data_IF_734893023275
#
_entry.id   IF_734893023275
#
_cell.length_a   1.000
_cell.length_b   1.000
_cell.length_c   1.000
_cell.angle_alpha   90.00
_cell.angle_beta   90.00
_cell.angle_gamma   90.00
#
_symmetry.space_group_name_H-M   'P 1'
#
loop_
_entity.id
_entity.type
_entity.pdbx_description
1 polymer ?
#
# COMPACT_ATOMS: atom_id res chain seq x y z
N UNK A 1 41.40 22.15 -29.35
CA UNK A 1 40.77 21.88 -27.98
C UNK A 1 39.30 22.31 -27.83
N UNK A 2 38.42 22.35 -28.82
CA UNK A 2 36.75 22.81 -28.12
C UNK A 2 35.76 21.74 -28.52
N UNK A 3 36.06 20.24 -29.05
CA UNK A 3 35.23 19.44 -29.59
C UNK A 3 34.75 18.38 -28.08
N UNK A 4 35.08 18.91 -26.50
CA UNK A 4 34.92 18.46 -25.56
C UNK A 4 33.99 19.04 -24.73
N UNK A 5 33.17 19.95 -24.85
CA UNK A 5 32.35 20.80 -24.07
C UNK A 5 31.12 20.68 -24.48
N UNK A 6 30.55 20.68 -25.69
CA UNK A 6 29.15 20.24 -26.34
C UNK A 6 28.75 18.56 -26.03
N UNK A 7 29.87 18.00 -25.54
CA UNK A 7 29.05 16.36 -25.58
C UNK A 7 28.17 16.36 -24.03
N UNK A 8 29.02 16.90 -22.89
CA UNK A 8 28.51 17.24 -21.27
C UNK A 8 27.05 17.94 -21.76
N UNK A 9 26.48 19.09 -22.26
CA UNK A 9 25.23 19.29 -22.34
C UNK A 9 24.31 19.08 -22.81
N UNK A 10 24.89 17.85 -23.66
CA UNK A 10 23.63 16.92 -24.04
C UNK A 10 22.76 15.81 -23.13
N UNK A 11 24.23 15.51 -22.47
CA UNK A 11 23.93 14.34 -21.38
C UNK A 11 22.89 15.17 -20.48
N UNK A 12 23.34 15.93 -20.06
CA UNK A 12 22.76 17.04 -18.66
C UNK A 12 20.97 16.77 -18.98
N UNK A 13 20.67 16.78 -20.64
CA UNK A 13 18.69 17.21 -20.65
C UNK A 13 18.13 15.98 -20.47
N UNK A 14 18.99 15.05 -21.18
CA UNK A 14 18.65 13.56 -21.42
C UNK A 14 18.40 12.68 -20.27
N UNK A 15 18.86 13.50 -19.29
CA UNK A 15 19.30 12.67 -17.57
C UNK A 15 17.92 13.09 -17.07
N UNK A 16 17.62 14.20 -17.27
CA UNK A 16 16.18 15.23 -16.36
C UNK A 16 15.06 14.71 -17.12
N UNK A 17 14.89 14.25 -18.15
CA UNK A 17 13.59 13.79 -19.31
C UNK A 17 13.71 12.44 -18.65
N UNK A 18 14.33 11.48 -18.17
CA UNK A 18 14.52 10.22 -17.49
C UNK A 18 14.00 10.04 -16.06
N UNK A 19 13.80 10.99 -15.18
CA UNK A 19 13.20 10.76 -13.92
C UNK A 19 12.02 10.50 -14.34
N UNK A 20 11.64 9.16 -13.78
CA UNK A 20 10.04 8.99 -13.07
C UNK A 20 9.22 10.14 -12.41
N UNK A 21 9.09 10.48 -13.74
CA UNK A 21 7.56 10.85 -12.22
C UNK A 21 6.90 10.28 -12.11
N UNK A 22 7.40 9.80 -10.59
CA UNK A 22 6.27 9.28 -9.62
C UNK A 22 5.13 9.98 -9.97
N UNK A 23 4.14 9.23 -11.21
CA UNK A 23 2.64 9.97 -11.13
C UNK A 23 1.82 9.50 -10.16
N UNK A 24 1.56 10.65 -9.24
CA UNK A 24 1.14 10.09 -7.68
C UNK A 24 -0.59 9.41 -8.52
N UNK A 25 -0.29 8.34 -8.40
CA UNK A 25 -1.80 7.77 -8.19
C UNK A 25 -2.14 8.43 -6.93
N UNK A 26 -2.95 8.72 -6.83
CA UNK A 26 -3.70 9.39 -5.87
C UNK A 26 -4.54 8.97 -4.91
N UNK A 27 -5.01 7.79 -5.64
CA UNK A 27 -5.88 6.42 -5.23
C UNK A 27 -5.49 5.17 -5.54
N UNK A 28 -5.81 4.04 -4.81
CA UNK A 28 -5.15 2.50 -4.66
C UNK A 28 -5.90 1.86 -4.44
N UNK A 29 -6.63 1.07 -5.59
CA UNK A 29 -7.27 -0.04 -5.51
C UNK A 29 -6.79 -1.37 -5.53
N UNK A 30 -6.94 -2.19 -4.71
CA UNK A 30 -6.21 -3.48 -5.63
C UNK A 30 -6.81 -4.81 -4.62
N UNK A 31 -5.74 -5.97 -4.52
CA UNK A 31 -6.03 -7.46 -3.95
C UNK A 31 -4.78 -8.14 -4.07
N UNK A 32 -4.57 -8.42 -2.79
CA UNK A 32 -3.15 -9.60 -2.55
C UNK A 32 -3.68 -10.94 -1.91
N UNK A 33 -2.58 -11.68 -2.22
CA UNK A 33 -3.03 -13.11 -1.59
C UNK A 33 -2.19 -13.78 -0.38
N UNK A 34 -2.46 -14.35 0.16
CA UNK A 34 -1.54 -14.67 1.34
C UNK A 34 -2.00 -16.22 1.47
N UNK A 35 -0.81 -17.12 1.55
CA UNK A 35 -1.30 -18.75 2.24
C UNK A 35 -2.54 -18.37 3.66
N UNK A 36 -3.02 -19.54 3.11
CA UNK A 36 -4.10 -20.05 4.03
C UNK A 36 -3.77 -21.77 4.88
N UNK A 37 -2.15 -21.55 5.37
CA UNK A 37 -2.14 -22.68 6.48
C UNK A 37 -3.37 -23.85 7.03
N UNK A 38 -3.83 -22.64 7.66
CA UNK A 38 -4.34 -23.68 8.47
C UNK A 38 -5.84 -24.01 8.13
N UNK A 39 -6.13 -23.59 6.95
CA UNK A 39 -6.81 -23.88 6.06
C UNK A 39 -8.39 -23.18 6.65
N UNK A 40 -8.68 -22.76 7.68
CA UNK A 40 -9.81 -22.63 8.33
C UNK A 40 -10.31 -21.22 7.47
N UNK A 41 -11.65 -21.51 6.83
CA UNK A 41 -12.84 -20.31 6.68
C UNK A 41 -12.89 -19.25 7.41
N UNK A 42 -13.15 -19.48 8.90
CA UNK A 42 -13.27 -18.56 9.92
C UNK A 42 -11.94 -17.95 10.12
N UNK A 43 -11.99 -16.40 10.26
CA UNK A 43 -11.35 -15.56 10.56
C UNK A 43 -11.52 -14.59 11.51
N UNK A 44 -10.77 -14.53 13.21
CA UNK A 44 -10.68 -13.86 14.11
C UNK A 44 -10.03 -12.02 13.35
N UNK A 45 -11.12 -11.65 14.36
CA UNK A 45 -10.68 -9.95 13.65
C UNK A 45 -9.08 -9.45 13.82
N UNK A 46 -8.15 -10.19 14.48
CA UNK A 46 -6.92 -9.85 15.31
C UNK A 46 -6.21 -10.63 14.39
N UNK A 47 -6.27 -12.08 13.42
CA UNK A 47 -5.83 -12.14 12.37
C UNK A 47 -6.04 -11.46 11.10
N UNK A 48 -7.14 -10.84 10.73
CA UNK A 48 -7.43 -10.36 9.94
C UNK A 48 -6.71 -8.79 9.56
N UNK A 49 -6.74 -8.21 11.18
CA UNK A 49 -5.87 -7.01 11.33
C UNK A 49 -4.51 -7.12 11.27
N UNK A 50 -3.68 -8.29 11.98
CA UNK A 50 -2.28 -8.42 11.15
C UNK A 50 -1.86 -8.82 9.93
N UNK A 51 -2.79 -9.78 9.32
CA UNK A 51 -3.03 -9.91 7.84
C UNK A 51 -2.74 -8.40 6.30
N UNK A 52 -3.80 -7.85 7.01
CA UNK A 52 -4.23 -6.66 6.39
C UNK A 52 -3.05 -5.88 6.83
N UNK A 53 -2.04 -5.39 7.77
CA UNK A 53 -1.45 -4.18 8.20
C UNK A 53 0.30 -5.14 7.43
N UNK A 54 0.01 -6.54 7.17
CA UNK A 54 1.47 -6.95 6.84
C UNK A 54 1.28 -6.87 5.01
N UNK A 55 0.09 -6.96 4.15
CA UNK A 55 -0.13 -6.25 3.07
C UNK A 55 0.25 -5.12 2.55
N UNK A 56 -0.63 -3.62 3.45
CA UNK A 56 -0.26 -2.65 3.62
C UNK A 56 0.97 -2.33 3.39
N UNK A 57 1.85 -3.30 4.63
CA UNK A 57 3.32 -2.43 4.86
C UNK A 57 3.69 -2.66 3.46
N UNK A 58 3.42 -4.09 2.53
CA UNK A 58 4.26 -4.38 1.35
C UNK A 58 3.91 -3.89 0.42
N UNK A 59 2.33 -3.73 0.28
CA UNK A 59 1.88 -3.09 -1.10
C UNK A 59 2.75 -1.31 -0.64
N UNK A 60 2.41 -0.98 0.37
CA UNK A 60 2.76 0.36 0.43
C UNK A 60 4.16 0.90 0.90
N UNK A 61 4.65 2.15 0.84
CA UNK A 61 5.94 2.58 1.24
C UNK A 61 5.58 3.38 2.29
N UNK A 62 5.55 2.16 3.44
CA UNK A 62 5.11 2.74 4.92
C UNK A 62 5.46 3.27 5.77
N UNK A 63 6.49 4.31 6.67
CA UNK A 63 7.07 4.92 7.23
C UNK A 63 7.66 3.78 8.55
N UNK A 64 9.04 3.02 8.83
CA UNK A 64 8.88 2.34 9.98
C UNK A 64 8.52 3.19 11.16
N UNK A 65 8.09 2.40 12.09
CA UNK A 65 7.57 2.76 13.44
C UNK A 65 5.62 3.46 12.73
N UNK A 66 5.76 3.73 11.61
CA UNK A 66 4.21 3.65 11.83
C UNK A 66 3.27 2.83 12.21
N UNK A 67 2.16 3.38 13.21
CA UNK A 67 1.09 2.18 13.54
C UNK A 67 0.03 2.42 12.17
N UNK A 68 -0.22 1.18 12.31
CA UNK A 68 -1.62 1.08 11.24
C UNK A 68 -3.06 0.96 11.24
N UNK A 69 -3.89 2.08 11.99
CA UNK A 69 -5.21 2.01 12.59
C UNK A 69 -5.93 0.77 11.69
N UNK A 70 -6.41 0.11 12.70
CA UNK A 70 -7.35 -0.71 11.92
C UNK A 70 -8.87 -1.31 13.10
N UNK A 71 -10.12 -0.46 12.10
CA UNK A 71 -11.06 -0.32 13.19
C UNK A 71 -12.16 -1.78 12.45
N UNK A 72 -13.04 -2.72 12.81
CA UNK A 72 -13.56 -3.81 12.11
C UNK A 72 -14.77 -3.45 12.27
N UNK A 73 -15.68 -4.22 11.47
CA UNK A 73 -17.18 -4.61 11.62
C UNK A 73 -17.10 -5.99 11.33
N UNK A 74 -17.79 -6.52 11.73
CA UNK A 74 -17.62 -8.32 12.41
C UNK A 74 -18.44 -9.16 11.37
N UNK A 75 -18.01 -9.92 10.64
CA UNK A 75 -18.67 -11.00 10.01
C UNK A 75 -17.40 -12.52 10.26
N UNK A 76 -17.57 -13.60 10.56
CA UNK A 76 -17.27 -14.54 10.62
C UNK A 76 -16.48 -15.25 9.49
N UNK A 77 -16.04 -14.52 8.69
CA UNK A 77 -15.58 -14.94 7.20
C UNK A 77 -14.67 -13.97 6.45
N UNK A 78 -14.83 -12.56 7.16
CA UNK A 78 -14.88 -11.08 6.55
C UNK A 78 -14.75 -10.56 7.32
N UNK A 79 -13.42 -9.61 7.81
CA UNK A 79 -13.22 -8.77 8.48
C UNK A 79 -12.68 -7.56 7.92
N UNK A 80 -13.62 -6.28 7.74
CA UNK A 80 -13.40 -5.18 7.01
C UNK A 80 -12.07 -4.15 7.84
N UNK A 81 -11.29 -3.34 7.79
CA UNK A 81 -10.55 -2.29 8.07
C UNK A 81 -10.16 -0.81 7.52
N UNK A 82 -10.38 0.33 8.27
CA UNK A 82 -10.10 1.31 7.87
C UNK A 82 -8.74 1.66 8.13
N UNK A 83 -8.07 2.15 8.05
CA UNK A 83 -6.25 2.24 8.22
C UNK A 83 -6.05 4.16 7.11
N UNK A 84 -4.72 4.20 8.64
CA UNK A 84 -4.26 5.56 8.01
C UNK A 84 -2.57 5.11 7.90
N UNK A 85 -1.42 6.00 7.24
CA UNK A 85 -0.31 5.98 7.72
C UNK A 85 0.52 7.13 6.57
N UNK A 86 1.16 7.66 7.44
CA UNK A 86 2.61 8.58 7.10
C UNK A 86 3.50 7.25 5.71
N UNK A 87 3.47 7.66 4.45
CA UNK A 87 4.45 6.74 3.70
C UNK A 87 5.87 7.08 3.94
N UNK A 88 6.87 6.81 3.30
CA UNK A 88 8.12 7.00 3.77
C UNK A 88 8.65 8.69 3.01
N UNK A 89 8.03 8.91 2.10
CA UNK A 89 7.91 10.13 1.46
C UNK A 89 7.31 11.15 1.85
N UNK A 90 6.37 11.07 2.69
CA UNK A 90 5.56 11.99 3.69
C UNK A 90 4.83 12.21 3.39
N UNK A 91 3.95 11.59 2.32
CA UNK A 91 2.38 11.41 1.80
C UNK A 91 1.44 11.07 3.00
N UNK A 92 0.23 11.48 3.77
CA UNK A 92 -0.52 10.79 4.40
C UNK A 92 -1.44 10.30 3.52
N UNK A 93 -1.48 8.58 3.70
CA UNK A 93 -2.46 7.88 2.99
C UNK A 93 -3.56 7.39 4.04
N UNK A 94 -4.73 7.28 3.29
CA UNK A 94 -6.09 6.95 4.02
C UNK A 94 -6.52 5.53 3.57
N UNK A 95 -7.29 4.94 4.15
CA UNK A 95 -8.43 3.87 3.31
C UNK A 95 -8.73 3.09 3.76
N UNK A 96 -9.15 1.77 3.10
CA UNK A 96 -9.62 0.60 3.98
C UNK A 96 -9.17 -0.88 3.33
N UNK A 97 -9.63 -1.73 4.20
CA UNK A 97 -8.97 -2.98 3.38
C UNK A 97 -10.16 -4.08 4.05
N UNK A 98 -9.68 -5.02 3.50
CA UNK A 98 -11.00 -6.37 3.87
C UNK A 98 -10.12 -7.56 3.44
N UNK A 99 -10.45 -8.53 4.20
CA UNK A 99 -9.36 -9.57 4.23
C UNK A 99 -10.92 -10.76 4.53
N UNK A 100 -10.52 -11.79 3.76
CA UNK A 100 -11.34 -12.97 3.58
C UNK A 100 -10.58 -14.33 3.04
N UNK A 101 -10.67 -15.31 4.58
CA UNK A 101 -10.63 -16.22 4.36
C UNK A 101 -11.12 -17.89 3.23
N UNK A 102 -10.28 -18.28 2.62
CA UNK A 102 -10.44 -19.05 1.49
C UNK A 102 -9.62 -20.67 2.19
N UNK A 103 -9.73 -21.62 1.74
CA UNK A 103 -9.26 -23.30 2.21
C UNK A 103 -7.70 -23.25 1.92
N UNK A 104 -7.38 -22.39 0.72
CA UNK A 104 -6.21 -22.42 0.12
C UNK A 104 -5.10 -21.04 0.77
N UNK A 105 -5.93 -19.68 0.77
CA UNK A 105 -5.53 -18.55 0.31
C UNK A 105 -6.26 -17.49 1.25
N UNK A 106 -5.72 -16.73 1.67
CA UNK A 106 -6.47 -15.35 2.35
C UNK A 106 -6.70 -14.08 1.03
N UNK A 107 -7.72 -13.42 0.61
CA UNK A 107 -7.73 -12.33 -0.02
C UNK A 107 -7.96 -11.12 0.84
N UNK A 108 -6.48 -10.34 0.68
CA UNK A 108 -7.03 -9.04 1.17
C UNK A 108 -7.34 -7.59 0.01
N UNK A 109 -8.21 -7.37 -0.03
CA UNK A 109 -8.69 -6.41 -0.72
C UNK A 109 -8.20 -4.85 0.14
N UNK A 110 -7.63 -4.07 -0.73
CA UNK A 110 -7.58 -2.59 0.00
C UNK A 110 -7.95 -1.53 -1.16
N UNK A 111 -8.26 -0.11 -0.40
CA UNK A 111 -8.87 1.18 -1.29
C UNK A 111 -8.50 1.96 -0.40
N UNK A 112 -7.36 3.08 -0.77
CA UNK A 112 -6.25 3.63 -0.31
C UNK A 112 -6.44 5.17 -1.16
N UNK A 113 -6.08 5.97 -0.18
CA UNK A 113 -6.27 7.37 -1.26
C UNK A 113 -4.97 8.14 -0.48
N UNK A 114 -3.83 8.77 -1.37
CA UNK A 114 -2.73 9.51 -1.28
C UNK A 114 -2.50 11.06 -0.24
N UNK A 115 -4.36 11.51 -0.92
CA UNK A 115 -4.62 12.79 -0.64
C UNK A 115 -4.89 13.22 0.50
N UNK A 116 -4.69 12.48 1.82
CA UNK A 116 -5.27 12.52 3.15
C UNK A 116 -6.72 11.89 3.25
N UNK A 117 -7.06 12.34 4.16
CA UNK A 117 -8.69 11.89 5.21
C UNK A 117 -9.07 13.55 5.05
N UNK A 118 -10.28 13.59 4.39
CA UNK A 118 -11.26 14.61 4.53
C UNK A 118 -12.27 14.07 5.45
N UNK A 119 -11.74 13.82 6.54
CA UNK A 119 -12.41 13.34 7.96
C UNK A 119 -12.50 11.94 8.44
N UNK A 120 -11.74 11.31 9.72
CA UNK A 120 -12.08 10.12 10.14
C UNK A 120 -12.86 10.05 11.42
#
# INVERSE_FOLDING_TARGET
MAGLVLVAFVGWVIAAACAPRVLGAEHFHGKRYVANPTRQRAMDTSRAKSIGRRVIRTVFAVRLGTEIYACSRHLFSESGCDFQFTSKYGNTTCGNFKARAYRSRIAVYYDAYNGGCGDF
#
